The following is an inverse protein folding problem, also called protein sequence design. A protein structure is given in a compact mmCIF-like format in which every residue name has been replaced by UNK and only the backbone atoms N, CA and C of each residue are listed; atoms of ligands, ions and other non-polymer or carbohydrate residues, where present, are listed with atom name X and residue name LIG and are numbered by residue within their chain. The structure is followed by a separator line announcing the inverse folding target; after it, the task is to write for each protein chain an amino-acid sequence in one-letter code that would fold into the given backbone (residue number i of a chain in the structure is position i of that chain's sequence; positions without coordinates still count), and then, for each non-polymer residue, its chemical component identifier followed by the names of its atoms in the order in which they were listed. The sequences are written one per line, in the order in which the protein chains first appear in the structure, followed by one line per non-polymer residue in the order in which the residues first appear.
data_IF_310531472903
#
_entry.id   IF_310531472903
#
_cell.length_a   1.000
_cell.length_b   1.000
_cell.length_c   1.000
_cell.angle_alpha   90.00
_cell.angle_beta   90.00
_cell.angle_gamma   90.00
#
_symmetry.space_group_name_H-M   'P 1'
#
loop_
_entity.id
_entity.type
_entity.pdbx_description
1 polymer ?
#
# COMPACT_ATOMS: atom_id res chain seq x y z
N UNK A 1 -5.68 -2.35 -21.47
CA UNK A 1 -6.14 -1.65 -20.06
C UNK A 1 -6.09 -2.18 -19.50
N UNK A 2 -5.42 -3.43 -19.10
CA UNK A 2 -5.02 -4.13 -17.34
C UNK A 2 -3.63 -3.13 -16.97
N UNK A 3 -2.74 -3.30 -17.76
CA UNK A 3 -1.31 -2.52 -17.69
C UNK A 3 -1.25 -1.74 -17.06
N UNK A 4 -2.21 -0.63 -17.30
CA UNK A 4 -2.24 0.74 -16.76
C UNK A 4 -2.45 0.53 -15.38
N UNK A 5 -3.75 -0.31 -15.02
CA UNK A 5 -4.41 -0.95 -13.74
C UNK A 5 -3.28 -1.08 -13.00
N UNK A 6 -2.60 -2.11 -13.69
CA UNK A 6 -1.62 -2.50 -12.53
C UNK A 6 -0.36 -1.74 -12.50
N UNK A 7 -0.11 -0.84 -13.15
CA UNK A 7 0.90 -0.16 -12.79
C UNK A 7 0.65 1.31 -12.09
N UNK A 8 -0.55 1.76 -12.53
CA UNK A 8 -0.69 2.38 -11.75
C UNK A 8 -1.02 2.17 -10.38
N UNK A 9 -1.67 0.87 -9.58
CA UNK A 9 -1.63 0.00 -8.49
C UNK A 9 0.18 0.19 -8.15
N UNK A 10 0.89 -0.60 -8.73
CA UNK A 10 1.83 -0.49 -8.37
C UNK A 10 2.67 0.92 -7.50
N UNK A 11 2.84 1.72 -8.46
CA UNK A 11 3.01 3.50 -7.90
C UNK A 11 2.84 3.72 -7.11
N UNK A 12 0.98 3.57 -6.63
CA UNK A 12 0.36 4.10 -5.65
C UNK A 12 0.82 3.01 -3.79
N UNK A 13 0.96 1.46 -4.13
CA UNK A 13 1.51 0.85 -3.33
C UNK A 13 2.89 1.05 -2.91
N UNK A 14 3.71 1.14 -3.60
CA UNK A 14 4.76 1.45 -3.76
C UNK A 14 5.32 2.87 -2.62
N UNK A 15 3.84 3.86 -2.46
CA UNK A 15 4.00 5.33 -2.59
C UNK A 15 3.52 4.90 -0.87
N UNK A 16 2.48 3.93 -0.87
CA UNK A 16 2.25 3.82 0.78
C UNK A 16 3.19 2.91 1.52
N UNK A 17 3.90 2.10 0.90
CA UNK A 17 5.06 1.52 1.70
C UNK A 17 5.90 2.53 2.09
N UNK A 18 6.62 3.01 1.30
CA UNK A 18 7.23 4.13 1.46
C UNK A 18 7.14 4.84 2.73
N UNK A 19 5.51 5.02 2.52
CA UNK A 19 5.24 6.07 3.78
C UNK A 19 5.06 5.38 5.31
N UNK A 20 4.79 4.01 5.17
CA UNK A 20 5.20 3.13 6.16
C UNK A 20 6.84 3.12 6.99
N UNK A 21 6.99 2.87 6.21
CA UNK A 21 8.56 3.01 6.04
C UNK A 21 9.53 3.87 7.10
N UNK A 22 8.88 5.15 6.38
CA UNK A 22 9.05 6.29 6.43
C UNK A 22 9.10 6.70 8.71
N UNK A 23 7.23 6.14 8.82
CA UNK A 23 7.04 6.22 9.55
C UNK A 23 7.53 5.05 11.52
N UNK A 24 7.97 3.54 10.35
CA UNK A 24 9.09 3.25 10.84
C UNK A 24 10.37 3.94 11.65
N UNK A 25 10.89 4.56 10.43
CA UNK A 25 12.20 4.92 11.27
C UNK A 25 11.74 6.12 11.91
N UNK A 26 11.37 6.75 11.67
CA UNK A 26 10.96 7.83 12.94
C UNK A 26 10.79 7.60 14.33
N UNK A 27 9.86 6.66 14.68
CA UNK A 27 9.72 5.86 15.45
C UNK A 27 10.62 5.35 16.02
N UNK A 28 11.79 4.86 15.09
CA UNK A 28 13.50 4.20 15.65
C UNK A 28 14.24 5.63 16.20
N UNK A 29 13.79 6.21 15.52
CA UNK A 29 14.82 7.41 16.14
C UNK A 29 14.10 8.35 17.51
N UNK A 30 12.29 8.19 17.76
CA UNK A 30 12.24 8.50 19.23
C UNK A 30 12.31 7.38 19.90
N UNK A 31 12.82 6.03 19.61
CA UNK A 31 13.15 5.35 20.68
C UNK A 31 14.76 4.93 21.15
N UNK A 32 15.24 5.75 20.12
CA UNK A 32 16.92 6.13 20.49
C UNK A 32 17.23 7.87 21.03
N UNK A 33 15.96 8.71 21.70
CA UNK A 33 15.77 9.69 22.12
C UNK A 33 16.29 10.71 21.41
N UNK A 34 16.11 10.88 20.21
CA UNK A 34 17.03 11.86 18.56
C UNK A 34 15.83 12.44 18.77
N UNK A 35 14.31 12.36 18.92
CA UNK A 35 13.52 13.43 18.25
C UNK A 35 12.55 13.46 19.72
N UNK A 36 11.98 14.57 19.57
CA UNK A 36 10.60 15.09 20.40
C UNK A 36 9.56 13.99 20.37
N UNK A 37 8.91 14.00 21.09
CA UNK A 37 7.49 12.66 21.17
C UNK A 37 6.01 13.58 20.68
N UNK A 38 6.08 15.04 20.94
CA UNK A 38 5.29 15.69 20.30
C UNK A 38 4.93 15.66 18.95
N UNK A 39 6.50 16.51 18.20
CA UNK A 39 6.72 16.35 16.99
C UNK A 39 7.00 15.15 16.32
N UNK A 40 7.31 14.09 16.59
CA UNK A 40 6.94 12.79 16.06
C UNK A 40 5.33 12.24 15.90
N UNK A 41 4.51 12.78 16.99
CA UNK A 41 2.68 11.73 16.58
C UNK A 41 2.31 12.82 16.00
N UNK A 42 2.79 14.08 15.90
CA UNK A 42 2.10 14.92 14.77
C UNK A 42 2.42 14.35 13.30
N UNK A 43 3.82 14.20 12.88
CA UNK A 43 4.66 13.92 11.71
C UNK A 43 3.69 12.63 11.52
N UNK A 44 3.45 11.55 12.40
CA UNK A 44 2.76 10.19 12.19
C UNK A 44 1.33 10.37 11.81
N UNK A 45 0.64 11.10 12.55
CA UNK A 45 -1.14 11.49 12.17
C UNK A 45 -0.52 12.17 10.65
N UNK A 46 -0.11 13.07 10.18
CA UNK A 46 -0.28 14.15 8.93
C UNK A 46 -0.29 12.91 8.11
N UNK A 47 0.76 12.02 8.14
CA UNK A 47 1.35 11.03 7.44
C UNK A 47 0.35 9.72 6.98
N UNK A 48 -0.33 9.55 8.19
CA UNK A 48 -0.92 8.33 8.54
C UNK A 48 -2.34 8.55 7.82
N UNK A 49 -3.43 9.35 7.84
CA UNK A 49 -4.42 9.79 6.99
C UNK A 49 -4.09 10.13 5.75
N UNK A 50 -2.81 10.53 4.80
CA UNK A 50 -2.93 10.50 3.25
C UNK A 50 -3.37 9.02 2.85
N UNK A 51 -2.46 8.10 3.49
CA UNK A 51 -2.14 6.69 3.72
C UNK A 51 -3.32 5.94 3.99
N UNK A 52 -4.10 6.26 4.40
CA UNK A 52 -5.68 5.72 4.64
C UNK A 52 -6.76 5.73 3.40
N UNK A 53 -6.43 7.25 2.96
CA UNK A 53 -7.25 7.71 1.91
C UNK A 53 -6.64 6.88 0.51
N UNK A 54 -5.39 7.00 0.56
CA UNK A 54 -4.49 6.69 -0.76
C UNK A 54 -5.18 4.97 -0.75
N UNK A 55 -5.23 3.66 -0.04
CA UNK A 55 -5.86 2.71 0.58
C UNK A 55 -7.02 2.31 0.49
N UNK A 56 -7.64 3.21 0.47
CA UNK A 56 -9.07 2.85 0.43
C UNK A 56 -9.85 3.44 -1.03
N UNK A 57 -9.38 4.27 -1.40
CA UNK A 57 -9.28 5.04 -3.03
C UNK A 57 -9.08 3.01 -4.00
N UNK A 58 -7.31 2.96 -3.26
CA UNK A 58 -7.31 1.99 -4.11
C UNK A 58 -7.88 0.42 -4.31
N UNK A 59 -8.65 0.09 -2.99
CA UNK A 59 -9.51 -0.73 -3.19
C UNK A 59 -11.23 -0.83 -3.87
N UNK A 60 -11.30 0.83 -3.64
CA UNK A 60 -12.68 1.02 -4.69
C UNK A 60 -12.04 1.02 -6.11
N UNK A 61 -11.26 1.03 -6.28
CA UNK A 61 -10.57 1.00 -7.89
C UNK A 61 -10.66 -0.31 -8.21
N UNK A 62 -10.51 -1.64 -7.22
CA UNK A 62 -9.80 -2.75 -7.44
C UNK A 62 -11.45 -3.22 -7.98
N UNK A 63 -12.58 -2.49 -6.81
CA UNK A 63 -13.74 -3.34 -6.93
C UNK A 63 -14.76 -2.93 -8.30
N UNK A 64 -14.21 -1.89 -8.58
CA UNK A 64 -14.92 -1.74 -9.70
C UNK A 64 -14.53 -2.15 -10.93
N UNK A 65 -12.84 -2.65 -11.12
CA UNK A 65 -12.23 -3.07 -11.94
C UNK A 65 -12.75 -4.72 -11.78
N UNK A 66 -13.38 -5.37 -10.88
CA UNK A 66 -13.87 -6.84 -10.65
C UNK A 66 -12.78 -7.63 -10.71
N UNK A 67 -11.61 -6.81 -9.89
CA UNK A 67 -10.55 -7.99 -9.50
C UNK A 67 -10.69 -8.35 -7.58
N UNK A 68 -12.01 -9.05 -7.57
CA UNK A 68 -12.51 -10.07 -6.35
C UNK A 68 -11.68 -10.22 -5.17
N UNK A 69 -10.34 -11.17 -5.74
CA UNK A 69 -9.29 -11.56 -5.04
C UNK A 69 -8.36 -10.53 -4.62
N UNK A 70 -7.79 -9.23 -4.97
CA UNK A 70 -7.30 -8.59 -4.69
C UNK A 70 -8.02 -7.42 -3.85
N UNK A 71 -9.53 -7.27 -4.21
CA UNK A 71 -10.70 -6.17 -3.14
C UNK A 71 -10.54 -7.31 -1.50
N UNK A 72 -10.85 -8.73 -1.64
CA UNK A 72 -10.61 -9.77 -0.49
C UNK A 72 -9.80 -9.55 0.37
N UNK A 73 -8.36 -9.51 0.09
CA UNK A 73 -6.94 -9.19 0.17
C UNK A 73 -6.89 -7.79 1.16
N UNK A 74 -7.57 -7.02 0.71
CA UNK A 74 -7.07 -5.79 1.03
C UNK A 74 -8.49 -4.98 1.77
N UNK A 75 -9.49 -5.68 1.68
CA UNK A 75 -11.20 -5.10 2.59
C UNK A 75 -10.43 -5.55 4.11
N UNK A 76 -9.87 -6.10 5.01
CA UNK A 76 -9.52 -6.44 6.01
C UNK A 76 -8.96 -5.57 6.31
N UNK A 77 -7.66 -4.96 5.70
CA UNK A 77 -6.78 -3.32 6.02
C UNK A 77 -8.04 -2.46 5.90
N UNK A 78 -8.70 -2.21 4.81
CA UNK A 78 -9.22 -1.10 4.81
C UNK A 78 -10.38 -0.85 6.06
N UNK A 79 -11.11 -2.20 6.12
CA UNK A 79 -12.22 -2.20 7.21
C UNK A 79 -11.18 -1.67 8.94
N UNK A 80 -10.15 -2.34 8.75
CA UNK A 80 -9.56 -2.14 9.88
C UNK A 80 -8.63 -0.02 9.92
N UNK A 81 -8.28 0.31 8.92
CA UNK A 81 -8.44 1.86 9.11
C UNK A 81 -9.39 2.15 9.13
N UNK A 82 -10.58 2.23 8.33
CA UNK A 82 -12.39 2.90 8.76
C UNK A 82 -12.75 2.70 10.30
N UNK A 83 -12.11 1.20 10.94
CA UNK A 83 -12.76 0.96 12.17
C UNK A 83 -11.92 2.34 12.63
N UNK A 84 -10.77 2.17 12.62
CA UNK A 84 -10.03 3.74 13.48
C UNK A 84 -10.09 4.97 13.11
N UNK A 85 -10.53 4.74 11.78
CA UNK A 85 -10.89 6.47 11.69
C UNK A 85 -12.17 6.62 12.24
N UNK A 86 -13.34 5.63 12.38
CA UNK A 86 -14.82 6.10 13.39
C UNK A 86 -15.05 6.36 14.63
N UNK A 87 -13.64 5.51 15.04
CA UNK A 87 -13.53 5.80 16.35
C UNK A 87 -12.45 6.77 17.13
N UNK A 88 -12.21 7.88 16.04
CA UNK A 88 -11.32 9.05 16.66
C UNK A 88 -9.98 9.09 16.63
N UNK A 89 -9.82 7.38 17.19
CA UNK A 89 -8.44 7.25 17.62
C UNK A 89 -7.48 6.89 16.27
N UNK A 90 -7.57 8.10 15.55
CA UNK A 90 -6.75 8.52 14.27
C UNK A 90 -5.03 9.00 14.70
N UNK A 91 -5.43 10.08 15.84
CA UNK A 91 -4.07 10.13 17.02
C UNK A 91 -3.89 9.40 17.52
N UNK A 92 -2.78 9.19 17.32
CA UNK A 92 -1.64 8.42 18.76
C UNK A 92 -1.84 9.59 19.39
N UNK A 93 -2.48 8.99 20.83
CA UNK A 93 -2.65 9.66 22.15
C UNK A 93 -1.45 9.28 22.56
N UNK A 94 -1.00 10.37 22.83
CA UNK A 94 0.41 10.74 23.13
C UNK A 94 0.57 9.66 24.63
N UNK A 95 -0.59 9.78 25.25
CA UNK A 95 -0.54 8.84 26.46
C UNK A 95 0.15 7.29 26.84
N UNK A 96 -0.74 6.27 25.52
CA UNK A 96 -0.62 5.32 25.22
C UNK A 96 0.55 5.07 24.26
N UNK A 97 0.89 5.64 23.23
CA UNK A 97 2.34 5.13 22.77
C UNK A 97 3.61 5.29 23.51
N UNK A 98 3.26 6.14 24.15
CA UNK A 98 4.55 5.75 25.41
C UNK A 98 4.40 4.87 26.34
N UNK A 99 3.33 4.42 26.76
CA UNK A 99 3.16 3.47 27.82
C UNK A 99 3.86 2.08 26.87
N UNK A 100 3.96 1.60 26.28
CA UNK A 100 4.08 0.37 25.33
C UNK A 100 5.07 0.54 23.81
N UNK A 101 5.84 1.58 23.40
CA UNK A 101 6.77 1.77 22.03
C UNK A 101 7.04 0.62 21.54
N UNK A 102 7.35 -0.53 21.87
CA UNK A 102 7.78 -1.16 21.51
C UNK A 102 6.52 -2.84 21.14
N UNK A 103 5.60 -2.76 21.71
CA UNK A 103 4.13 -3.17 20.87
C UNK A 103 3.33 -2.55 19.49
N UNK A 104 3.27 -1.06 19.95
CA UNK A 104 3.04 -0.13 18.90
C UNK A 104 4.21 -0.64 17.26
N UNK A 105 5.34 -0.80 17.89
CA UNK A 105 6.26 -1.02 16.66
C UNK A 105 6.34 -2.11 16.30
N UNK A 106 5.70 -3.37 16.89
CA UNK A 106 5.33 -4.44 16.48
C UNK A 106 4.16 -4.50 15.26
N UNK A 107 3.05 -3.60 15.72
CA UNK A 107 2.05 -3.63 14.88
C UNK A 107 2.22 -2.85 13.61
N UNK A 108 2.96 -1.79 13.43
CA UNK A 108 3.45 -0.93 12.54
C UNK A 108 4.01 -2.28 11.37
N UNK A 109 5.23 -2.86 11.94
CA UNK A 109 6.37 -3.91 11.37
C UNK A 109 5.06 -5.00 11.18
N UNK A 110 4.14 -5.62 11.70
CA UNK A 110 3.09 -6.62 11.19
C UNK A 110 2.22 -6.00 9.32
N UNK A 111 1.86 -4.66 9.92
CA UNK A 111 1.20 -3.82 8.84
C UNK A 111 1.75 -3.51 7.75
N UNK A 112 3.39 -3.08 7.78
CA UNK A 112 4.65 -3.21 6.73
C UNK A 112 4.93 -4.46 6.20
N UNK A 113 4.62 -5.27 6.65
CA UNK A 113 4.72 -6.83 6.17
C UNK A 113 3.90 -7.78 5.11
N UNK A 114 2.42 -7.16 5.83
CA UNK A 114 1.23 -7.42 5.11
C UNK A 114 1.61 -6.60 3.90
N UNK A 115 2.06 -5.45 3.92
CA UNK A 115 2.22 -4.31 2.58
C UNK A 115 3.30 -4.93 1.41
N UNK A 116 4.06 -5.44 2.31
CA UNK A 116 4.79 -6.20 1.48
C UNK A 116 4.72 -7.56 0.59
N UNK A 117 3.77 -7.93 1.38
CA UNK A 117 2.89 -9.64 0.70
C UNK A 117 2.15 -8.88 -0.64
N UNK A 118 1.40 -7.71 -0.27
CA UNK A 118 0.17 -7.49 -1.66
C UNK A 118 1.55 -6.85 -2.43
N UNK A 119 2.26 -6.09 -2.33
CA UNK A 119 3.20 -5.47 -2.86
C UNK A 119 4.05 -6.28 -4.30
N UNK A 120 4.29 -7.60 -3.13
CA UNK A 120 4.89 -9.10 -3.95
C UNK A 120 3.60 -9.45 -4.79
N UNK A 121 2.73 -9.90 -4.93
CA UNK A 121 1.52 -10.25 -5.65
C UNK A 121 1.16 -9.03 -6.52
N UNK A 122 1.34 -7.70 -6.78
CA UNK A 122 0.89 -6.53 -7.23
C UNK A 122 2.32 -6.54 -8.86
N UNK A 123 3.43 -6.42 -7.95
CA UNK A 123 4.46 -6.78 -8.84
C UNK A 123 4.78 -7.97 -10.00
N UNK A 124 4.04 -9.26 -9.33
CA UNK A 124 3.86 -10.50 -10.03
C UNK A 124 2.97 -10.09 -11.30
N UNK A 125 1.77 -9.39 -10.82
CA UNK A 125 0.77 -9.41 -11.94
C UNK A 125 0.70 -8.53 -12.73
N UNK A 126 1.85 -7.07 -12.53
CA UNK A 126 2.09 -6.34 -13.13
C UNK A 126 2.82 -7.01 -14.28
N UNK A 127 4.19 -7.98 -13.98
CA UNK A 127 5.21 -8.45 -14.86
C UNK A 127 4.55 -10.14 -15.89
N UNK A 128 3.27 -10.17 -15.58
CA UNK A 128 2.48 -10.71 -16.36
C UNK A 128 1.63 -9.76 -17.14
N UNK A 129 1.74 -9.21 -16.97
CA UNK A 129 0.56 -8.23 -17.74
C UNK A 129 1.71 -7.69 -18.77
N UNK A 130 2.74 -7.33 -18.39
CA UNK A 130 4.19 -6.82 -19.54
C UNK A 130 4.45 -7.62 -20.03
N UNK A 131 4.50 -9.11 -19.79
CA UNK A 131 4.49 -10.39 -20.73
C UNK A 131 3.81 -10.54 -22.20
N UNK A 132 2.33 -10.53 -21.11
CA UNK A 132 1.41 -10.53 -22.22
C UNK A 132 1.28 -9.21 -23.17
N UNK A 133 1.20 -8.18 -22.45
CA UNK A 133 1.16 -7.04 -23.41
C UNK A 133 2.48 -7.06 -24.37
N UNK A 134 3.54 -7.31 -24.45
CA UNK A 134 4.78 -7.57 -25.11
C UNK A 134 4.36 -8.94 -26.39
N UNK A 135 3.77 -10.13 -25.86
CA UNK A 135 3.84 -11.28 -26.48
C UNK A 135 2.49 -10.94 -27.45
N UNK A 136 1.37 -10.23 -27.30
CA UNK A 136 0.19 -10.21 -28.49
C UNK A 136 0.62 -8.99 -29.28
N UNK A 137 1.86 -8.15 -28.92
CA UNK A 137 2.46 -7.14 -30.53
C UNK A 137 3.35 -8.21 -31.17
N UNK A 138 3.81 -9.07 -30.76
CA UNK A 138 4.99 -10.59 -31.74
C UNK A 138 3.90 -10.53 -32.39
N UNK A 139 2.74 -11.51 -31.88
CA UNK A 139 1.41 -12.01 -32.70
C UNK A 139 1.13 -11.24 -34.06
N UNK A 140 0.76 -9.64 -33.51
CA UNK A 140 0.50 -9.00 -34.84
C UNK A 140 0.89 -8.83 -35.76
N UNK A 141 2.45 -8.61 -35.44
CA UNK A 141 3.43 -8.75 -36.47
C UNK A 141 3.72 -9.95 -36.96
N UNK A 142 3.38 -10.67 -36.66
CA UNK A 142 4.01 -11.84 -37.52
C UNK A 142 2.08 -12.66 -38.43
N UNK A 143 0.77 -12.09 -37.86
CA UNK A 143 0.22 -11.77 -39.00
C UNK A 143 0.00 -11.31 -39.97
N UNK A 144 0.32 -9.82 -39.65
CA UNK A 144 0.74 -8.66 -40.70
C UNK A 144 1.91 -9.44 -41.66
N UNK A 145 2.70 -9.95 -41.59
CA UNK A 145 3.49 -10.56 -42.39
C UNK A 145 3.12 -11.35 -43.12
N UNK A 146 2.33 -12.59 -42.47
CA UNK A 146 1.49 -13.71 -43.27
C UNK A 146 0.39 -13.14 -44.05
N UNK A 147 -0.03 -12.25 -44.05
CA UNK A 147 -1.11 -10.96 -44.84
C UNK A 147 -0.46 -10.16 -45.78
N UNK A 148 0.89 -10.34 -45.99
CA UNK A 148 1.31 -9.67 -47.20
C UNK A 148 1.85 -10.74 -48.13
N UNK A 149 1.63 -12.21 -47.70
CA UNK A 149 2.74 -13.18 -48.60
C UNK A 149 1.19 -13.65 -49.43
#
# INVERSE_FOLDING_TARGET
MELNLWAFSYLVHLAIMASTYYQLVILSDLEGDYINIYDTASLINCMTVPEFIAQGILSAIFLLTCHWFMFLMTVPLTCYHVRLFFKQQHLIDVTDAFRFPSAEKKFRLIKFGFYLVVFAIITFRLALSVFNFLSDEEYDLYLFQLSKS
#
